data_IF_296410938946
#
_entry.id   IF_296410938946
#
_cell.length_a   1.000
_cell.length_b   1.000
_cell.length_c   1.000
_cell.angle_alpha   90.00
_cell.angle_beta   90.00
_cell.angle_gamma   90.00
#
_symmetry.space_group_name_H-M   'P 1'
#
loop_
_entity.id
_entity.type
_entity.pdbx_description
1 polymer ?
#
# COMPACT_ATOMS: atom_id res chain seq x y z
N UNK A 1 1.15 11.14 17.95
CA UNK A 1 0.63 9.99 18.11
C UNK A 1 0.27 9.56 16.75
N UNK A 2 0.58 7.86 17.59
CA UNK A 2 0.32 7.09 16.11
C UNK A 2 -0.84 7.04 15.49
N UNK A 3 -1.34 6.90 14.47
CA UNK A 3 -2.58 6.70 13.52
C UNK A 3 -3.21 5.59 14.15
N UNK A 4 -4.45 5.17 14.73
CA UNK A 4 -4.88 4.24 15.37
C UNK A 4 -5.19 3.22 13.97
N UNK A 5 -5.99 3.86 12.86
CA UNK A 5 -6.39 3.40 11.99
C UNK A 5 -6.20 3.93 10.20
N UNK A 6 -6.07 2.93 9.58
CA UNK A 6 -5.94 3.55 8.13
C UNK A 6 -6.85 4.85 7.49
N UNK A 7 -8.03 4.66 7.81
CA UNK A 7 -9.11 5.93 7.78
C UNK A 7 -8.40 7.31 8.32
N UNK A 8 -7.67 7.08 9.41
CA UNK A 8 -7.13 8.46 9.81
C UNK A 8 -5.86 9.11 8.97
N UNK A 9 -5.76 8.45 7.68
CA UNK A 9 -4.83 9.08 6.94
C UNK A 9 -5.87 10.02 6.22
N UNK A 10 -4.72 11.22 5.91
CA UNK A 10 -4.90 12.45 4.97
C UNK A 10 -5.92 11.80 3.73
N UNK A 11 -6.66 12.55 3.68
CA UNK A 11 -8.19 12.06 2.65
C UNK A 11 -7.53 11.98 0.92
N UNK A 12 -6.52 13.12 1.04
CA UNK A 12 -5.06 13.31 -0.06
C UNK A 12 -4.86 11.70 -0.64
N UNK A 13 -4.23 11.70 0.23
CA UNK A 13 -3.33 9.72 0.70
C UNK A 13 -4.54 8.56 0.49
N UNK A 14 -5.56 8.82 0.80
CA UNK A 14 -6.59 7.44 0.80
C UNK A 14 -7.17 7.56 -0.91
N UNK A 15 -6.60 8.30 -1.56
CA UNK A 15 -7.42 8.89 -2.35
C UNK A 15 -6.58 8.45 -3.60
N UNK A 16 -5.41 8.81 -3.60
CA UNK A 16 -4.23 8.06 -4.37
C UNK A 16 -4.31 6.87 -3.92
N UNK A 17 -3.74 6.46 -2.70
CA UNK A 17 -3.52 4.94 -2.44
C UNK A 17 -5.32 4.25 -2.23
N UNK A 18 -4.95 2.79 -2.37
CA UNK A 18 -6.10 1.76 -2.36
C UNK A 18 -6.08 1.38 -1.08
N UNK A 19 -6.86 1.02 -0.55
CA UNK A 19 -6.77 0.41 0.85
C UNK A 19 -5.99 -0.36 1.42
N UNK A 20 -5.46 -1.31 0.23
CA UNK A 20 -4.56 -2.50 0.87
C UNK A 20 -2.92 -1.66 0.76
N UNK A 21 -3.20 -0.40 0.30
CA UNK A 21 -1.65 0.10 0.07
C UNK A 21 -1.90 0.87 1.86
N UNK A 22 -2.48 1.57 1.85
CA UNK A 22 -2.90 2.31 3.30
C UNK A 22 -2.50 1.58 4.46
N UNK A 23 -3.02 -0.58 4.35
CA UNK A 23 -2.78 -0.75 5.21
C UNK A 23 -1.30 -1.05 5.51
N UNK A 24 -0.37 -1.03 4.12
CA UNK A 24 1.16 -1.04 4.13
C UNK A 24 1.62 0.00 4.57
N UNK A 25 0.94 1.15 4.38
CA UNK A 25 1.47 2.43 4.92
C UNK A 25 1.60 2.09 6.42
N UNK A 26 0.52 2.16 6.97
CA UNK A 26 -0.06 1.92 8.29
C UNK A 26 0.69 1.19 8.85
N UNK A 27 1.09 -0.09 8.55
CA UNK A 27 2.05 -1.08 9.37
C UNK A 27 3.87 -0.94 9.36
N UNK A 28 4.11 -0.28 8.34
CA UNK A 28 5.41 0.38 8.17
C UNK A 28 5.64 1.12 8.81
N UNK A 29 4.94 2.58 9.27
CA UNK A 29 4.55 3.97 9.81
C UNK A 29 4.86 3.42 11.26
N UNK A 30 3.87 2.65 11.87
CA UNK A 30 3.39 2.23 13.56
C UNK A 30 5.14 1.51 13.68
N UNK A 31 5.40 0.08 13.01
CA UNK A 31 6.81 -0.05 12.90
C UNK A 31 7.61 0.91 13.17
N UNK A 32 8.41 2.12 12.32
CA UNK A 32 9.14 2.42 12.38
C UNK A 32 8.83 3.92 13.51
N UNK A 33 7.91 4.31 14.01
CA UNK A 33 7.41 5.04 15.37
C UNK A 33 7.81 3.68 16.79
N UNK A 34 7.39 2.49 16.86
CA UNK A 34 7.56 1.26 17.60
C UNK A 34 9.86 1.51 17.72
N UNK A 35 10.25 1.49 16.53
CA UNK A 35 11.51 1.74 16.67
C UNK A 35 11.99 3.33 17.42
N UNK A 36 11.01 4.16 17.65
CA UNK A 36 11.56 5.30 18.37
C UNK A 36 12.18 6.44 17.07
N UNK A 37 11.74 6.16 16.09
CA UNK A 37 11.80 7.21 15.19
C UNK A 37 10.81 7.98 14.89
N UNK A 38 11.38 9.36 14.56
CA UNK A 38 10.79 10.81 14.68
C UNK A 38 9.56 10.42 13.48
N UNK A 39 8.33 11.57 13.45
CA UNK A 39 7.28 11.57 12.20
C UNK A 39 7.75 11.58 11.29
N UNK A 40 8.59 12.44 11.19
CA UNK A 40 9.26 12.13 9.21
C UNK A 40 9.97 11.30 9.38
N UNK A 41 10.62 10.44 9.54
CA UNK A 41 11.32 8.89 8.81
C UNK A 41 10.74 7.71 9.04
N UNK A 42 9.84 7.81 9.96
CA UNK A 42 8.60 6.68 9.84
C UNK A 42 7.77 7.14 8.87
N UNK A 43 7.40 8.43 8.72
CA UNK A 43 6.45 8.72 7.12
C UNK A 43 7.45 8.03 6.01
N UNK A 44 8.84 8.30 6.10
CA UNK A 44 9.23 8.09 4.62
C UNK A 44 9.33 6.58 4.42
N UNK A 45 9.58 6.23 5.73
CA UNK A 45 9.76 4.51 5.87
C UNK A 45 8.43 4.07 5.15
N UNK A 46 7.62 4.29 5.55
CA UNK A 46 6.64 3.68 5.30
C UNK A 46 5.68 4.33 3.52
N UNK A 47 6.38 5.18 3.11
CA UNK A 47 6.28 5.45 1.70
C UNK A 47 6.92 4.77 0.85
N UNK A 48 8.60 4.46 1.38
CA UNK A 48 9.33 3.29 1.03
C UNK A 48 8.25 2.41 0.81
N UNK A 49 7.59 1.59 1.61
CA UNK A 49 6.90 -0.22 2.10
C UNK A 49 5.72 0.08 0.88
N UNK A 50 5.25 1.31 0.69
CA UNK A 50 4.49 1.49 0.02
C UNK A 50 4.98 1.67 -1.81
N UNK A 51 6.04 2.25 -1.83
CA UNK A 51 7.11 2.17 -3.42
C UNK A 51 7.25 0.82 -3.68
N UNK A 52 7.41 0.04 -2.61
CA UNK A 52 8.12 -1.31 -2.84
C UNK A 52 7.11 -2.02 -3.68
N UNK A 53 5.41 -2.10 -3.33
CA UNK A 53 4.54 -2.70 -3.82
C UNK A 53 3.68 -2.18 -4.89
N UNK A 54 3.81 -0.86 -4.84
CA UNK A 54 2.86 0.44 -5.25
C UNK A 54 3.81 1.37 -6.47
N UNK A 55 3.39 1.24 -6.86
CA UNK A 55 3.96 2.58 -7.92
C UNK A 55 3.11 3.85 -8.43
N UNK A 56 3.80 5.03 -8.29
CA UNK A 56 3.04 6.48 -9.00
C UNK A 56 3.00 6.35 -10.37
N UNK A 57 1.30 6.38 -10.86
CA UNK A 57 0.91 6.57 -12.15
C UNK A 57 1.00 7.84 -12.95
N UNK A 58 1.06 8.03 -13.77
CA UNK A 58 0.91 9.69 -14.53
C UNK A 58 -0.37 9.69 -14.45
N UNK A 59 -0.65 10.46 -13.64
CA UNK A 59 -2.29 11.23 -12.84
C UNK A 59 -2.17 11.53 -11.43
N UNK A 60 -1.01 10.93 -10.93
CA UNK A 60 -1.45 11.03 -8.88
C UNK A 60 -1.92 9.93 -8.56
N UNK A 61 -2.75 9.27 -9.29
CA UNK A 61 -2.84 7.48 -8.39
C UNK A 61 -1.36 6.91 -8.34
N UNK A 62 -2.07 5.51 -7.70
CA UNK A 62 -0.82 4.66 -7.48
C UNK A 62 -1.43 3.24 -7.91
N UNK A 63 -0.15 2.45 -8.63
CA UNK A 63 -1.32 1.31 -8.91
C UNK A 63 0.08 0.52 -8.52
N UNK A 64 -0.73 -1.26 -8.37
CA UNK A 64 0.08 -2.28 -7.50
C UNK A 64 1.33 -2.35 -8.66
N UNK A 65 2.63 -2.37 -8.27
CA UNK A 65 3.44 -2.94 -8.94
C UNK A 65 3.12 -4.34 -9.00
N UNK A 66 3.12 -5.14 -10.35
CA UNK A 66 2.69 -6.13 -10.63
C UNK A 66 4.00 -7.32 -10.20
N UNK A 67 4.33 -7.12 -8.98
CA UNK A 67 5.44 -8.37 -9.18
C UNK A 67 4.71 -9.39 -8.85
N UNK A 68 5.07 -9.91 -10.57
CA UNK A 68 4.13 -11.31 -11.18
C UNK A 68 2.94 -11.57 -10.61
N UNK A 69 1.81 -11.73 -11.44
CA UNK A 69 0.79 -11.88 -10.81
C UNK A 69 0.48 -12.93 -10.12
N UNK A 70 -0.06 -12.96 -8.51
CA UNK A 70 -0.57 -14.60 -8.56
C UNK A 70 -1.37 -14.71 -9.46
N UNK A 71 -0.93 -15.79 -10.02
CA UNK A 71 -1.78 -16.93 -10.86
C UNK A 71 -2.35 -17.83 -10.00
N UNK A 72 -3.01 -16.79 -9.59
CA UNK A 72 -4.74 -17.75 -9.54
C UNK A 72 -5.16 -17.97 -10.75
N UNK A 73 -4.38 -19.17 -11.47
CA UNK A 73 -5.28 -20.09 -12.33
C UNK A 73 -6.39 -20.27 -12.18
N UNK A 74 -7.47 -19.86 -12.85
CA UNK A 74 -8.93 -19.87 -13.05
C UNK A 74 -8.88 -19.88 -14.42
N UNK A 75 -7.72 -21.20 -14.42
CA UNK A 75 -7.58 -22.39 -15.50
C UNK A 75 -8.50 -23.55 -15.45
N UNK A 76 -9.43 -23.57 -15.91
CA UNK A 76 -11.02 -24.62 -16.18
C UNK A 76 -11.30 -24.11 -17.41
N UNK A 77 -11.35 -23.89 -18.49
CA UNK A 77 -11.04 -24.49 -19.92
C UNK A 77 -12.57 -25.06 -19.54
N UNK A 78 -13.43 -24.32 -21.06
CA UNK A 78 -14.09 -25.11 -21.98
C UNK A 78 -14.08 -26.48 -21.78
N UNK A 79 -16.01 -26.65 -22.31
CA UNK A 79 -16.49 -27.56 -22.71
C UNK A 79 -18.14 -27.58 -21.85
N UNK A 80 -18.94 -26.71 -22.92
CA UNK A 80 -19.64 -27.99 -24.37
C UNK A 80 -20.93 -28.39 -23.95
N UNK A 81 -22.21 -28.02 -23.78
CA UNK A 81 -23.27 -28.91 -24.26
C UNK A 81 -24.16 -28.05 -24.03
#
# INVERSE_FOLDING_TARGET
MPYKQIDELPQDIKDQLPEHAQQLFFAAFNAAQDNGMNEEAARDVAWNSVRNEYEPANGGQWHRKSEDPPIHNKAITTGGN
#
